data_IF_150086627272
#
_entry.id   IF_150086627272
#
_cell.length_a   1.000
_cell.length_b   1.000
_cell.length_c   1.000
_cell.angle_alpha   90.00
_cell.angle_beta   90.00
_cell.angle_gamma   90.00
#
_symmetry.space_group_name_H-M   'P 1'
#
loop_
_entity.id
_entity.type
_entity.pdbx_description
1 polymer ?
#
# COMPACT_ATOMS: atom_id res chain seq x y z
N UNK A 1 -11.16 -7.85 -22.54
CA UNK A 1 -10.13 -7.70 -21.89
C UNK A 1 -9.87 -6.21 -21.86
N UNK A 2 -9.82 -5.57 -21.13
CA UNK A 2 -9.57 -4.12 -20.90
C UNK A 2 -8.87 -3.50 -19.63
N UNK A 3 -7.62 -4.06 -19.82
CA UNK A 3 -6.71 -3.38 -18.90
C UNK A 3 -7.19 -2.10 -18.59
N UNK A 4 -8.24 -2.21 -17.43
CA UNK A 4 -8.34 -0.88 -16.68
C UNK A 4 -6.90 0.00 -15.97
N UNK A 5 -6.21 0.45 -16.57
CA UNK A 5 -4.94 1.17 -16.61
C UNK A 5 -5.58 2.24 -15.64
N UNK A 6 -5.30 1.85 -13.93
CA UNK A 6 -5.83 2.45 -12.82
C UNK A 6 -4.67 3.76 -12.95
N UNK A 7 -5.63 4.83 -13.47
CA UNK A 7 -4.49 5.91 -13.59
C UNK A 7 -4.37 6.56 -12.24
N UNK A 8 -3.42 7.40 -11.83
CA UNK A 8 -3.49 7.92 -10.38
C UNK A 8 -4.25 8.74 -10.16
N UNK A 9 -5.44 9.00 -8.74
CA UNK A 9 -6.19 10.32 -8.95
C UNK A 9 -5.30 11.74 -9.40
N UNK A 10 -5.94 12.01 -10.27
CA UNK A 10 -5.45 13.39 -10.54
C UNK A 10 -5.17 14.43 -9.08
N UNK A 11 -3.87 15.18 -9.04
CA UNK A 11 -3.63 15.95 -8.35
C UNK A 11 -4.59 17.28 -8.35
N UNK A 12 -4.66 17.82 -7.12
CA UNK A 12 -5.73 18.95 -7.05
C UNK A 12 -4.76 20.08 -8.28
N UNK A 13 -5.04 21.15 -8.37
CA UNK A 13 -4.25 22.00 -9.30
C UNK A 13 -3.66 23.22 -8.04
N UNK A 14 -2.32 23.63 -8.35
CA UNK A 14 -1.22 24.06 -7.84
C UNK A 14 -1.94 25.95 -7.23
N UNK A 15 -2.92 26.39 -8.28
CA UNK A 15 -2.87 27.70 -8.25
C UNK A 15 -4.76 28.40 -7.31
N UNK A 16 -4.72 27.30 -6.84
CA UNK A 16 -6.49 27.42 -5.96
C UNK A 16 -5.91 27.98 -4.85
N UNK A 17 -6.41 29.12 -4.07
CA UNK A 17 -6.18 29.60 -2.53
C UNK A 17 -6.13 27.94 -1.55
N UNK A 18 -5.73 27.49 -1.27
CA UNK A 18 -5.04 26.40 -0.44
C UNK A 18 -7.07 25.58 0.62
N UNK A 19 -7.19 25.17 -0.61
CA UNK A 19 -9.28 25.01 -0.46
C UNK A 19 -9.33 24.03 1.36
N UNK A 20 -10.30 24.16 2.47
CA UNK A 20 -10.60 23.47 2.95
C UNK A 20 -10.07 21.74 2.50
N UNK A 21 -10.41 21.50 1.20
CA UNK A 21 -10.04 19.87 0.51
C UNK A 21 -8.48 19.49 -0.19
N UNK A 22 -7.40 20.61 -0.09
CA UNK A 22 -6.23 20.71 -0.23
C UNK A 22 -5.74 20.39 1.26
N UNK A 23 -6.18 21.18 2.37
CA UNK A 23 -5.56 20.58 3.42
C UNK A 23 -6.04 19.46 4.07
N UNK A 24 -7.50 19.03 3.68
CA UNK A 24 -7.43 17.36 3.98
C UNK A 24 -6.69 16.54 3.61
N UNK A 25 -6.34 16.87 2.05
CA UNK A 25 -5.33 15.69 1.83
C UNK A 25 -4.39 15.67 1.98
N UNK A 26 -3.65 16.64 2.48
CA UNK A 26 -2.53 17.09 2.87
C UNK A 26 -2.56 16.11 4.56
N UNK A 27 -3.24 16.07 5.61
CA UNK A 27 -4.32 15.67 7.03
C UNK A 27 -4.60 14.60 6.70
N UNK A 28 -4.78 13.72 5.74
CA UNK A 28 -5.00 12.14 4.99
C UNK A 28 -3.95 11.46 4.47
N UNK A 29 -2.64 12.35 4.08
CA UNK A 29 -1.79 11.78 3.84
C UNK A 29 -1.04 10.47 5.05
N UNK A 30 -1.15 9.72 4.42
CA UNK A 30 -0.71 8.38 4.96
C UNK A 30 0.90 8.55 6.21
N UNK A 31 1.72 9.32 5.27
CA UNK A 31 3.34 9.47 5.65
C UNK A 31 3.52 10.81 4.62
N UNK A 32 4.49 12.09 5.24
CA UNK A 32 4.32 13.24 4.70
C UNK A 32 6.35 12.26 4.34
N UNK A 33 7.04 12.62 3.57
CA UNK A 33 9.01 12.61 3.67
C UNK A 33 9.04 13.24 2.70
N UNK A 34 9.93 14.38 3.18
CA UNK A 34 10.44 15.71 2.79
C UNK A 34 9.25 16.34 1.83
N UNK A 35 9.16 16.49 0.75
CA UNK A 35 8.35 16.75 -0.35
C UNK A 35 7.33 16.26 -0.86
N UNK A 36 7.63 14.84 -0.88
CA UNK A 36 6.40 13.85 -0.94
C UNK A 36 5.55 13.47 -0.15
N UNK A 37 4.14 13.08 -0.53
CA UNK A 37 3.23 12.65 0.68
C UNK A 37 2.66 11.20 -0.62
N UNK A 38 2.73 10.51 0.79
CA UNK A 38 2.26 8.89 0.75
C UNK A 38 0.41 8.61 0.53
N UNK A 39 -0.42 8.73 -0.06
CA UNK A 39 -1.58 8.00 0.07
C UNK A 39 -2.02 6.71 -0.39
N UNK A 40 -3.29 6.40 0.36
CA UNK A 40 -4.03 4.79 -0.59
C UNK A 40 -4.92 5.12 -1.63
N UNK A 41 -5.34 4.75 -2.56
CA UNK A 41 -6.37 4.68 -3.22
C UNK A 41 -7.54 3.97 -2.93
N UNK A 42 -7.93 3.66 -0.99
CA UNK A 42 -8.66 2.88 -0.59
C UNK A 42 -9.05 1.09 -1.40
N UNK A 43 -8.02 1.56 -2.11
CA UNK A 43 -8.10 -0.47 -2.77
C UNK A 43 -6.54 -0.82 -2.28
N UNK A 44 -6.02 -0.43 -1.25
CA UNK A 44 -4.38 -0.84 -0.57
C UNK A 44 -3.57 -0.84 -1.80
N UNK A 45 -3.90 0.41 -2.68
CA UNK A 45 -2.66 0.32 -3.83
C UNK A 45 -1.55 1.84 -3.03
N UNK A 46 -0.76 1.85 -2.80
CA UNK A 46 -0.14 3.50 -2.59
C UNK A 46 0.22 4.36 -3.95
N UNK A 47 0.19 5.26 -3.87
CA UNK A 47 0.01 6.61 -4.85
C UNK A 47 1.07 7.71 -3.60
N UNK A 48 2.25 8.28 -4.80
CA UNK A 48 2.99 8.99 -4.43
C UNK A 48 3.33 10.44 -5.01
N UNK A 49 2.56 11.49 -4.49
CA UNK A 49 2.55 13.19 -4.72
C UNK A 49 3.42 13.53 -4.10
N UNK A 50 4.47 14.53 -5.49
CA UNK A 50 5.59 15.15 -5.57
C UNK A 50 5.09 16.74 -5.05
N UNK A 51 5.51 17.53 -4.23
CA UNK A 51 4.78 18.91 -4.35
C UNK A 51 5.57 20.10 -4.70
N UNK A 52 7.06 19.48 -5.56
CA UNK A 52 8.09 20.45 -6.28
C UNK A 52 7.50 20.45 -7.73
N UNK A 53 6.91 18.98 -8.09
CA UNK A 53 6.24 19.07 -9.70
C UNK A 53 4.53 19.49 -9.63
N UNK A 54 4.26 19.35 -8.92
CA UNK A 54 2.73 19.34 -8.48
C UNK A 54 1.86 17.99 -9.48
N UNK A 55 3.00 16.74 -9.17
CA UNK A 55 2.58 15.63 -9.85
C UNK A 55 2.33 14.56 -8.61
N UNK A 56 1.55 13.59 -9.34
CA UNK A 56 1.17 12.25 -8.40
C UNK A 56 1.84 10.66 -9.64
N UNK A 57 1.91 10.30 -8.78
CA UNK A 57 2.74 9.13 -9.74
C UNK A 57 2.42 7.50 -8.50
N UNK A 58 2.03 6.57 -9.19
CA UNK A 58 2.20 5.27 -8.84
C UNK A 58 3.93 4.59 -8.48
N UNK A 59 4.56 5.16 -9.22
CA UNK A 59 5.52 4.27 -9.16
C UNK A 59 6.35 5.02 -7.65
N UNK A 60 7.18 4.18 -7.23
CA UNK A 60 8.12 4.86 -6.18
C UNK A 60 9.13 5.93 -6.79
N UNK A 61 9.17 7.09 -6.30
CA UNK A 61 10.69 7.93 -6.91
C UNK A 61 11.85 7.70 -5.92
N UNK A 62 13.26 7.48 -6.62
CA UNK A 62 13.73 7.69 -6.27
C UNK A 62 14.52 7.79 -4.73
N UNK A 63 14.11 9.07 -4.45
CA UNK A 63 14.04 9.16 -2.95
C UNK A 63 13.27 8.62 -2.01
N UNK A 64 12.08 7.89 -2.43
CA UNK A 64 11.63 7.12 -1.14
C UNK A 64 11.78 5.43 -1.59
N UNK A 65 12.42 5.11 -2.40
CA UNK A 65 12.74 3.66 -3.05
C UNK A 65 12.90 3.21 -2.22
N UNK A 66 14.11 3.48 -0.79
CA UNK A 66 14.71 2.68 0.30
C UNK A 66 13.32 2.57 1.06
N UNK A 67 12.67 3.21 1.38
CA UNK A 67 11.06 3.37 2.27
C UNK A 67 9.81 3.04 1.33
N UNK A 68 10.01 2.77 0.26
CA UNK A 68 8.82 1.89 -0.10
C UNK A 68 8.19 0.37 0.36
N UNK A 69 9.42 -0.32 0.44
CA UNK A 69 9.37 -1.69 1.31
C UNK A 69 8.49 -1.54 2.33
N UNK A 70 9.01 -0.77 3.33
CA UNK A 70 8.62 0.26 4.47
C UNK A 70 7.47 0.45 4.28
N UNK A 71 6.86 1.36 3.36
CA UNK A 71 5.83 1.78 3.03
C UNK A 71 4.86 0.83 3.04
N UNK A 72 4.82 0.03 2.02
CA UNK A 72 3.62 -1.42 1.13
C UNK A 72 3.83 -2.57 2.29
N UNK A 73 5.23 -2.48 3.21
CA UNK A 73 4.88 -3.42 4.23
C UNK A 73 3.82 -3.11 5.41
N UNK A 74 3.90 -1.67 5.73
CA UNK A 74 3.17 -1.30 6.47
C UNK A 74 1.33 -1.14 6.38
N UNK A 75 1.34 -0.67 4.71
CA UNK A 75 0.26 -0.62 4.31
C UNK A 75 -0.61 -1.97 4.79
N UNK A 76 0.39 -3.08 3.79
CA UNK A 76 -0.03 -4.28 3.99
C UNK A 76 -0.60 -4.64 5.82
N UNK A 77 0.48 -4.99 6.26
CA UNK A 77 0.14 -4.95 7.97
C UNK A 77 -0.99 -4.39 8.42
N UNK A 78 -1.38 -2.85 7.69
CA UNK A 78 -2.62 -2.24 8.42
C UNK A 78 -3.85 -2.79 7.79
N UNK A 79 -3.96 -3.71 6.18
CA UNK A 79 -5.16 -4.01 5.45
C UNK A 79 -5.02 -5.40 5.75
N UNK A 80 -4.46 -6.10 6.34
CA UNK A 80 -4.09 -7.62 6.22
C UNK A 80 -5.55 -7.91 7.09
N UNK A 81 -5.96 -9.14 6.16
CA UNK A 81 -7.74 -9.48 6.83
C UNK A 81 -7.16 -10.63 8.10
N UNK A 82 -6.02 -11.14 7.59
CA UNK A 82 -5.67 -11.76 8.82
C UNK A 82 -4.15 -11.97 9.21
N UNK A 83 -3.56 -12.14 9.99
CA UNK A 83 -2.14 -12.78 10.15
C UNK A 83 -1.90 -13.96 10.80
N UNK A 84 -0.65 -14.74 10.85
CA UNK A 84 -0.28 -15.55 10.87
C UNK A 84 1.48 -15.59 10.92
N UNK A 85 2.11 -15.37 12.40
CA UNK A 85 3.33 -15.38 12.34
C UNK A 85 4.25 -14.20 11.06
N UNK A 86 4.68 -15.05 10.19
CA UNK A 86 5.61 -14.02 9.58
C UNK A 86 4.80 -13.41 8.10
N UNK A 87 3.56 -14.46 8.40
CA UNK A 87 2.50 -14.09 6.94
C UNK A 87 1.58 -13.35 7.66
N UNK A 88 1.20 -12.38 6.83
CA UNK A 88 -0.37 -11.57 6.67
C UNK A 88 -1.42 -11.95 5.04
N UNK A 89 -2.53 -12.00 5.18
CA UNK A 89 -3.44 -12.46 4.71
C UNK A 89 -3.93 -10.98 4.37
N UNK A 90 -4.53 -11.20 2.57
CA UNK A 90 -5.35 -9.74 2.00
C UNK A 90 -5.78 -10.25 1.47
N UNK A 91 -7.14 -9.38 0.89
CA UNK A 91 -7.94 -9.73 -0.03
C UNK A 91 -7.28 -9.04 -1.81
N UNK A 92 -7.69 -9.67 -2.35
CA UNK A 92 -7.33 -9.23 -3.91
C UNK A 92 -7.88 -8.73 -4.82
N UNK A 93 -9.41 -8.15 -3.99
CA UNK A 93 -10.42 -7.44 -4.72
C UNK A 93 -11.68 -8.00 -4.95
N UNK A 94 -11.63 -9.35 -4.84
CA UNK A 94 -12.25 -10.65 -5.54
C UNK A 94 -13.03 -11.42 -4.46
N UNK A 95 -12.08 -11.78 -3.08
CA UNK A 95 -12.56 -12.39 -2.09
C UNK A 95 -11.65 -13.91 -1.96
N UNK A 96 -11.09 -13.44 -2.86
CA UNK A 96 -9.85 -14.23 -3.11
C UNK A 96 -8.47 -13.93 -1.90
N UNK A 97 -7.90 -13.91 -1.45
CA UNK A 97 -7.12 -14.00 -0.19
C UNK A 97 -5.79 -14.35 -0.91
N UNK A 98 -4.23 -13.62 -0.83
CA UNK A 98 -3.51 -13.90 -1.17
C UNK A 98 -2.34 -13.63 0.22
N UNK A 99 -1.56 -14.43 0.12
CA UNK A 99 -0.47 -14.84 1.84
C UNK A 99 0.42 -14.36 1.23
N UNK A 100 1.20 -13.11 2.00
CA UNK A 100 2.52 -12.44 1.63
C UNK A 100 3.61 -12.85 3.24
N UNK A 101 4.87 -13.83 2.59
CA UNK A 101 5.69 -13.67 3.96
C UNK A 101 6.33 -12.35 3.88
N UNK A 102 6.10 -11.72 4.93
CA UNK A 102 6.74 -10.35 5.90
C UNK A 102 8.76 -10.97 5.68
N UNK A 103 9.26 -11.99 5.88
CA UNK A 103 10.09 -12.53 6.18
C UNK A 103 11.33 -12.96 5.05
N UNK A 104 10.50 -13.34 3.91
CA UNK A 104 10.83 -13.58 2.30
C UNK A 104 10.76 -12.62 1.28
N UNK A 105 9.61 -11.62 1.92
CA UNK A 105 9.17 -10.93 0.59
C UNK A 105 8.73 -11.90 -0.53
N UNK A 106 7.41 -12.69 -0.27
CA UNK A 106 7.16 -13.52 -1.29
C UNK A 106 6.01 -13.64 -1.06
N UNK A 107 4.84 -13.24 -2.22
CA UNK A 107 3.20 -13.58 -2.10
C UNK A 107 3.10 -14.53 -2.83
N UNK A 108 2.00 -15.42 -2.08
CA UNK A 108 1.46 -16.99 -2.84
C UNK A 108 -0.15 -16.65 -2.21
N UNK A 109 -0.76 -17.14 -3.65
CA UNK A 109 -2.13 -17.58 -3.59
C UNK A 109 -2.70 -18.38 -3.08
N UNK A 110 -2.02 -19.42 -2.50
CA UNK A 110 -2.63 -20.72 -2.07
C UNK A 110 -2.12 -20.62 -0.42
N UNK A 111 -2.90 -20.69 0.19
CA UNK A 111 -2.58 -21.06 2.09
C UNK A 111 -1.57 -21.83 2.37
N UNK A 112 -0.41 -20.89 2.68
CA UNK A 112 1.10 -21.90 2.76
C UNK A 112 0.77 -23.08 4.10
N UNK A 113 1.43 -23.96 4.13
CA UNK A 113 1.28 -24.94 5.18
C UNK A 113 1.92 -24.13 6.48
N UNK A 114 2.59 -22.94 6.51
CA UNK A 114 3.72 -22.13 7.48
C UNK A 114 2.01 -21.15 8.06
N UNK A 115 1.18 -21.15 7.17
CA UNK A 115 0.04 -20.55 7.46
C UNK A 115 -1.03 -21.29 8.43
N UNK A 116 -0.76 -20.88 9.55
CA UNK A 116 -2.04 -21.36 10.73
C UNK A 116 -1.25 -22.38 11.44
N UNK A 117 0.23 -22.85 11.16
CA UNK A 117 1.21 -23.79 11.32
C UNK A 117 1.30 -23.36 13.41
N UNK A 118 1.80 -21.92 13.43
CA UNK A 118 1.38 -21.95 15.02
C UNK A 118 0.62 -22.44 15.91
N UNK A 119 -0.49 -22.58 15.18
CA UNK A 119 -1.48 -24.26 16.01
C UNK A 119 -1.20 -25.20 15.38
N UNK A 120 -0.84 -25.66 14.49
CA UNK A 120 -0.33 -26.71 13.62
C UNK A 120 0.80 -27.45 13.22
N UNK A 121 2.10 -27.15 13.75
CA UNK A 121 2.94 -27.85 14.20
C UNK A 121 3.09 -28.88 16.12
N UNK A 122 2.17 -27.97 16.29
CA UNK A 122 1.63 -28.94 17.80
C UNK A 122 1.09 -29.90 17.17
N UNK A 123 0.97 -30.60 15.63
CA UNK A 123 0.33 -31.63 15.41
C UNK A 123 0.61 -32.25 14.17
N UNK A 124 1.62 -32.82 14.54
CA UNK A 124 2.34 -33.71 13.79
C UNK A 124 3.73 -34.38 14.41
#
# INVERSE_FOLDING_TARGET
MGDQELSAPPPPPPDAELTSEQKLYWLNALQIVGDWTVHDDGDGRLFYYDRRTDSSQWEVPDALASLETEFMMKLMLQNAVARSGVWTAHDAGNGTLYYFNSKTRVSVWQRPSEWGEQEAAAAA
#
